data_IF_324983488812
#
_entry.id   IF_324983488812
#
_cell.length_a   1.000
_cell.length_b   1.000
_cell.length_c   1.000
_cell.angle_alpha   90.00
_cell.angle_beta   90.00
_cell.angle_gamma   90.00
#
_symmetry.space_group_name_H-M   'P 1'
#
loop_
_entity.id
_entity.type
_entity.pdbx_description
1 polymer ?
#
# COMPACT_ATOMS: atom_id res chain seq x y z
N UNK A 1 32.55 -28.06 -18.91
CA UNK A 1 30.93 -27.21 -18.65
C UNK A 1 31.42 -26.87 -17.07
N UNK A 2 30.69 -25.59 -16.86
CA UNK A 2 31.26 -24.63 -15.53
C UNK A 2 29.49 -24.97 -14.76
N UNK A 3 28.27 -25.67 -15.47
CA UNK A 3 27.54 -26.01 -14.39
C UNK A 3 27.56 -27.52 -14.02
N UNK A 4 27.06 -28.40 -13.11
CA UNK A 4 26.45 -29.65 -13.25
C UNK A 4 24.80 -29.79 -13.01
N UNK A 5 24.73 -31.11 -13.69
CA UNK A 5 23.21 -31.88 -13.92
C UNK A 5 22.66 -31.70 -12.46
N UNK A 6 21.75 -31.25 -11.88
CA UNK A 6 20.82 -31.05 -10.56
C UNK A 6 21.42 -30.70 -9.86
N UNK A 7 22.55 -29.43 -9.86
CA UNK A 7 23.04 -28.33 -8.73
C UNK A 7 22.76 -27.04 -9.16
N UNK A 8 21.87 -26.48 -9.03
CA UNK A 8 21.93 -24.44 -8.73
C UNK A 8 23.58 -24.06 -9.32
N UNK A 9 23.57 -23.16 -9.76
CA UNK A 9 24.42 -22.17 -10.11
C UNK A 9 24.60 -21.40 -9.35
N UNK A 10 23.23 -21.08 -8.63
CA UNK A 10 22.93 -20.14 -7.74
C UNK A 10 22.78 -20.82 -5.88
N UNK A 11 23.16 -21.91 -5.71
CA UNK A 11 22.92 -22.49 -4.40
C UNK A 11 21.92 -21.85 -3.45
N UNK A 12 22.28 -20.31 -2.99
CA UNK A 12 21.58 -19.52 -2.16
C UNK A 12 20.90 -18.26 -2.53
N UNK A 13 20.60 -18.56 -3.86
CA UNK A 13 19.13 -18.14 -4.64
C UNK A 13 19.25 -16.87 -4.56
N UNK A 14 18.03 -15.81 -5.08
CA UNK A 14 17.98 -14.32 -5.09
C UNK A 14 18.20 -13.89 -3.36
N UNK A 15 19.27 -12.98 -3.09
CA UNK A 15 19.02 -12.42 -1.86
C UNK A 15 18.13 -11.74 -1.49
N UNK A 16 17.50 -12.10 0.22
CA UNK A 16 16.10 -11.76 0.26
C UNK A 16 16.05 -10.24 0.41
N UNK A 17 15.40 -10.07 0.27
CA UNK A 17 15.12 -8.08 0.21
C UNK A 17 15.68 -7.22 -0.71
N UNK A 18 16.22 -8.34 -1.93
CA UNK A 18 16.39 -7.29 -2.63
C UNK A 18 15.43 -7.06 -3.87
N UNK A 19 15.48 -5.68 -3.60
CA UNK A 19 14.09 -4.51 -4.48
C UNK A 19 14.77 -5.09 -5.78
N UNK A 20 13.66 -5.30 -6.95
CA UNK A 20 13.23 -5.15 -8.39
C UNK A 20 14.22 -3.70 -9.35
N UNK A 21 15.40 -4.23 -8.81
CA UNK A 21 16.71 -3.07 -9.92
C UNK A 21 15.41 -1.75 -10.85
N UNK A 22 14.76 -2.58 -11.37
CA UNK A 22 13.86 -2.34 -12.26
C UNK A 22 12.41 -1.35 -12.04
N UNK A 23 12.19 -1.81 -10.89
CA UNK A 23 11.06 -1.35 -10.32
C UNK A 23 11.50 0.35 -9.58
N UNK A 24 12.64 -0.13 -8.97
CA UNK A 24 13.49 0.76 -7.98
C UNK A 24 14.07 2.01 -9.21
N UNK A 25 14.86 1.70 -10.42
CA UNK A 25 14.76 2.79 -11.69
C UNK A 25 13.80 3.50 -11.85
N UNK A 26 12.67 2.58 -12.14
CA UNK A 26 11.13 3.54 -12.99
C UNK A 26 10.69 4.23 -11.71
N UNK A 27 10.87 4.06 -10.38
CA UNK A 27 10.30 4.91 -9.47
C UNK A 27 11.36 5.88 -9.12
N UNK A 28 12.00 6.06 -9.98
CA UNK A 28 13.15 7.08 -9.28
C UNK A 28 13.32 8.20 -10.59
N UNK A 29 13.12 7.84 -11.93
CA UNK A 29 12.74 8.29 -13.14
C UNK A 29 11.03 9.05 -12.98
N UNK A 30 10.42 7.89 -12.44
CA UNK A 30 8.73 9.18 -12.16
C UNK A 30 9.07 9.98 -11.41
N UNK A 31 9.91 9.85 -10.06
CA UNK A 31 9.86 11.10 -9.32
C UNK A 31 10.57 12.56 -9.94
N UNK A 32 11.73 11.85 -10.58
CA UNK A 32 12.72 13.01 -11.28
C UNK A 32 11.52 13.71 -12.02
N UNK A 33 10.92 13.15 -13.16
CA UNK A 33 10.17 13.87 -13.70
C UNK A 33 8.96 14.47 -12.78
N UNK A 34 7.91 14.04 -12.09
CA UNK A 34 7.21 14.71 -11.60
C UNK A 34 8.14 16.08 -10.73
N UNK A 35 8.86 15.79 -10.13
CA UNK A 35 9.90 17.09 -9.75
C UNK A 35 9.95 18.08 -10.44
N UNK A 36 10.75 17.55 -11.68
CA UNK A 36 10.97 18.63 -12.91
C UNK A 36 9.80 19.57 -13.49
N UNK A 37 8.14 18.68 -13.68
CA UNK A 37 6.97 19.12 -14.25
C UNK A 37 6.16 20.01 -13.19
N UNK A 38 6.67 19.64 -11.67
CA UNK A 38 5.85 20.57 -10.88
C UNK A 38 5.36 22.24 -11.08
N UNK A 39 5.96 22.40 -11.89
CA UNK A 39 5.53 24.11 -12.04
C UNK A 39 4.44 24.11 -12.77
N UNK A 40 4.66 23.55 -14.15
CA UNK A 40 3.86 23.08 -15.06
C UNK A 40 2.36 21.79 -14.70
N UNK A 41 2.33 21.46 -13.85
CA UNK A 41 1.49 20.76 -12.94
C UNK A 41 0.35 21.58 -12.36
N UNK A 42 0.84 22.35 -11.66
CA UNK A 42 0.56 23.34 -10.55
C UNK A 42 -0.15 24.61 -11.39
N UNK A 43 0.63 25.01 -12.77
CA UNK A 43 -0.23 26.16 -13.48
C UNK A 43 -1.44 25.45 -14.16
N UNK A 44 -1.24 24.13 -15.03
CA UNK A 44 -2.50 22.89 -15.30
C UNK A 44 -3.59 23.11 -14.77
N UNK A 45 -3.59 22.95 -12.93
CA UNK A 45 -3.77 22.41 -12.09
C UNK A 45 -5.10 23.61 -11.82
N UNK A 46 -4.24 25.19 -12.09
CA UNK A 46 -5.01 26.56 -11.98
C UNK A 46 -5.67 27.04 -13.48
N UNK A 47 -5.62 26.20 -14.77
CA UNK A 47 -6.76 26.08 -15.72
C UNK A 47 -7.41 25.43 -15.74
N UNK A 48 -7.50 24.12 -14.70
CA UNK A 48 -9.03 23.39 -14.80
C UNK A 48 -10.29 23.96 -13.69
N UNK A 49 -11.16 23.50 -14.44
CA UNK A 49 -12.61 24.45 -14.38
C UNK A 49 -12.59 23.68 -12.93
N UNK A 50 -13.69 24.28 -12.24
CA UNK A 50 -13.79 23.99 -11.34
C UNK A 50 -14.01 22.48 -10.43
N UNK A 51 -14.86 22.03 -10.83
CA UNK A 51 -15.54 20.28 -11.19
C UNK A 51 -14.01 19.67 -11.70
N UNK A 52 -13.38 19.74 -12.50
CA UNK A 52 -12.17 19.40 -12.61
C UNK A 52 -11.29 18.88 -11.45
N UNK A 53 -10.60 20.40 -11.07
CA UNK A 53 -9.94 20.30 -9.45
C UNK A 53 -10.48 20.03 -8.53
N UNK A 54 -11.51 19.46 -8.05
CA UNK A 54 -12.02 18.91 -7.34
C UNK A 54 -11.83 17.31 -7.92
N UNK A 55 -12.24 16.80 -8.65
CA UNK A 55 -11.75 15.47 -9.31
C UNK A 55 -10.30 15.75 -9.17
N UNK A 56 -9.44 16.07 -9.72
CA UNK A 56 -8.25 16.13 -9.75
C UNK A 56 -7.44 15.77 -8.27
N UNK A 57 -8.11 16.58 -6.90
CA UNK A 57 -7.20 16.75 -5.99
C UNK A 57 -8.05 15.06 -5.23
N UNK A 58 -8.95 15.02 -5.52
CA UNK A 58 -10.15 13.77 -4.88
C UNK A 58 -9.28 12.33 -4.96
N UNK A 59 -8.69 12.38 -6.55
CA UNK A 59 -8.02 11.07 -6.79
C UNK A 59 -6.30 11.05 -6.18
N UNK A 60 -5.93 12.48 -6.42
CA UNK A 60 -4.20 12.65 -5.26
C UNK A 60 -4.33 12.00 -3.78
N UNK A 61 -5.31 12.93 -3.56
CA UNK A 61 -5.85 12.56 -2.06
C UNK A 61 -6.06 10.72 -2.05
N UNK A 62 -7.13 10.04 -2.52
CA UNK A 62 -6.73 8.61 -2.47
C UNK A 62 -5.45 8.08 -2.60
N UNK A 63 -4.84 8.43 -2.73
CA UNK A 63 -3.29 8.22 -3.39
C UNK A 63 -1.91 8.45 -2.02
N UNK A 64 -2.72 9.68 -1.39
CA UNK A 64 -1.62 9.97 -0.64
C UNK A 64 -1.74 9.70 1.04
N UNK A 65 -3.45 10.21 1.14
CA UNK A 65 -3.99 9.74 2.32
C UNK A 65 -3.67 8.24 2.84
N UNK A 66 -3.76 8.34 4.01
CA UNK A 66 -3.77 6.54 4.55
C UNK A 66 -4.86 6.46 4.09
N UNK A 67 -5.01 4.55 3.56
CA UNK A 67 -6.80 4.55 3.86
C UNK A 67 -7.73 4.39 4.86
N UNK A 68 -9.11 4.50 4.85
CA UNK A 68 -9.39 4.43 6.05
C UNK A 68 -9.00 3.16 7.14
N UNK A 69 -9.08 3.33 7.98
CA UNK A 69 -8.26 2.41 8.68
C UNK A 69 -9.53 1.45 9.25
N UNK A 70 -9.80 0.30 8.56
CA UNK A 70 -11.26 -0.45 9.07
C UNK A 70 -11.41 -0.73 10.59
N UNK A 71 -12.62 -0.67 10.87
CA UNK A 71 -12.59 -0.63 12.44
C UNK A 71 -12.12 -1.40 13.36
N UNK A 72 -11.98 -2.53 12.24
CA UNK A 72 -11.09 -4.08 12.94
C UNK A 72 -9.52 -3.20 13.73
N UNK A 73 -8.80 -2.83 12.62
CA UNK A 73 -7.96 -2.68 12.66
C UNK A 73 -7.29 -1.56 14.29
N UNK A 74 -8.62 -0.72 14.40
CA UNK A 74 -8.48 0.36 15.44
C UNK A 74 -8.47 -0.82 16.92
N UNK A 75 -9.32 -2.31 16.86
CA UNK A 75 -9.54 -2.74 18.00
C UNK A 75 -8.27 -2.68 18.98
N UNK A 76 -8.07 -2.27 20.30
CA UNK A 76 -7.19 -2.61 21.09
C UNK A 76 -7.14 -3.58 21.76
N UNK A 77 -6.60 -4.54 21.99
CA UNK A 77 -6.28 -5.67 23.17
C UNK A 77 -7.44 -5.82 23.49
N UNK A 78 -8.14 -4.95 24.66
CA UNK A 78 -8.74 -4.61 25.59
C UNK A 78 -10.25 -5.12 24.56
N UNK A 79 -10.19 -4.67 23.79
CA UNK A 79 -11.53 -4.56 22.60
C UNK A 79 -11.77 -5.77 22.26
N UNK A 80 -10.72 -6.36 21.83
CA UNK A 80 -10.72 -7.68 21.41
C UNK A 80 -11.42 -8.95 22.60
N UNK A 81 -10.56 -8.82 23.72
CA UNK A 81 -11.25 -9.42 24.89
C UNK A 81 -12.92 -9.41 25.25
N UNK A 82 -13.15 -8.07 25.14
CA UNK A 82 -14.67 -8.01 25.13
C UNK A 82 -15.24 -8.43 24.08
N UNK A 83 -14.43 -8.35 23.16
CA UNK A 83 -15.45 -9.18 21.84
C UNK A 83 -15.42 -10.93 21.85
N UNK A 84 -14.28 -11.52 22.23
CA UNK A 84 -13.97 -12.87 22.72
C UNK A 84 -15.49 -13.50 24.27
N UNK A 85 -15.78 -12.22 24.80
CA UNK A 85 -16.64 -12.39 26.22
C UNK A 85 -17.81 -12.33 25.75
N UNK A 86 -17.99 -11.34 24.84
CA UNK A 86 -19.63 -11.25 23.86
C UNK A 86 -20.00 -12.69 23.22
N UNK A 87 -19.06 -13.03 22.14
CA UNK A 87 -19.18 -14.45 21.83
C UNK A 87 -19.57 -15.41 22.20
N UNK A 88 -18.47 -15.63 23.62
CA UNK A 88 -18.48 -16.66 24.64
C UNK A 88 -20.21 -16.41 25.15
N UNK A 89 -20.45 -15.46 25.35
CA UNK A 89 -21.83 -15.38 26.25
C UNK A 89 -22.56 -15.60 24.97
N UNK A 90 -22.95 -15.72 24.08
CA UNK A 90 -24.02 -15.62 23.07
C UNK A 90 -24.11 -17.11 22.89
N UNK A 91 -22.98 -17.99 22.54
CA UNK A 91 -23.07 -19.10 22.63
C UNK A 91 -23.56 -19.77 23.96
N UNK A 92 -23.02 -19.67 24.94
CA UNK A 92 -23.83 -19.74 26.25
C UNK A 92 -25.34 -19.82 26.21
N UNK A 93 -25.81 -18.65 26.04
CA UNK A 93 -27.02 -17.99 25.68
C UNK A 93 -27.88 -19.14 24.79
N UNK A 94 -27.47 -19.57 23.67
CA UNK A 94 -27.88 -20.02 22.24
C UNK A 94 -27.90 -21.75 22.86
N UNK A 95 -27.25 -22.08 24.00
CA UNK A 95 -26.86 -23.43 24.01
C UNK A 95 -28.06 -23.67 25.29
N UNK A 96 -28.64 -23.13 25.45
CA UNK A 96 -29.89 -23.10 26.87
C UNK A 96 -31.36 -23.12 26.18
#
# INVERSE_FOLDING_TARGET
MKFKPGESGNPNGRPRGSKSKTTEQLRELFRGFLSANMETLQHDFDQLRPRDRLNFIERVAKLVLPPPVEPIERLTDEDFELLLTKIREEFVNESK
#
